data_IF_318501358712
#
_entry.id   IF_318501358712
#
_cell.length_a   1.000
_cell.length_b   1.000
_cell.length_c   1.000
_cell.angle_alpha   90.00
_cell.angle_beta   90.00
_cell.angle_gamma   90.00
#
_symmetry.space_group_name_H-M   'P 1'
#
loop_
_entity.id
_entity.type
_entity.pdbx_description
1 polymer ?
#
# COMPACT_ATOMS: atom_id res chain seq x y z
N UNK A 1 4.30 -1.46 0.04
CA UNK A 1 4.31 -0.25 0.04
C UNK A 1 5.68 0.63 -0.94
N UNK A 2 6.69 0.27 -0.51
CA UNK A 2 7.99 1.02 -0.34
C UNK A 2 8.48 0.00 -1.70
N UNK A 3 8.24 -1.08 -2.30
CA UNK A 3 8.95 -1.70 -3.09
C UNK A 3 7.97 -1.50 -4.90
N UNK A 4 6.84 -1.30 -4.17
CA UNK A 4 6.01 -0.87 -5.39
C UNK A 4 5.81 0.60 -6.04
N UNK A 5 6.23 1.21 -4.50
CA UNK A 5 7.16 2.76 -4.95
C UNK A 5 8.28 2.65 -5.68
N UNK A 6 9.20 1.83 -5.54
CA UNK A 6 10.37 1.50 -7.17
C UNK A 6 9.73 0.87 -8.52
N UNK A 7 8.53 0.49 -8.87
CA UNK A 7 8.17 0.10 -9.86
C UNK A 7 7.33 1.24 -10.10
N UNK A 8 6.71 1.96 -9.91
CA UNK A 8 5.68 3.34 -9.99
C UNK A 8 6.81 4.24 -10.44
N UNK A 9 8.19 4.30 -9.59
CA UNK A 9 8.56 6.11 -10.19
C UNK A 9 9.93 4.62 -11.46
N UNK A 10 9.62 3.93 -11.62
CA UNK A 10 10.58 3.43 -12.50
C UNK A 10 9.47 3.83 -14.12
N UNK A 11 8.54 3.08 -13.98
CA UNK A 11 7.26 3.37 -15.39
C UNK A 11 7.19 4.81 -15.37
N UNK A 12 7.18 5.86 -14.10
CA UNK A 12 7.17 7.36 -14.44
C UNK A 12 8.62 7.78 -14.78
N UNK A 13 9.39 7.11 -15.02
CA UNK A 13 10.80 7.32 -15.45
C UNK A 13 11.66 8.38 -14.55
N UNK A 14 11.44 8.55 -13.24
CA UNK A 14 11.44 9.73 -12.62
C UNK A 14 13.29 9.16 -12.13
N UNK A 15 13.54 10.13 -11.64
CA UNK A 15 14.98 10.41 -11.23
C UNK A 15 15.04 10.06 -9.47
N UNK A 16 15.92 8.49 -9.08
CA UNK A 16 15.59 8.36 -7.89
C UNK A 16 15.84 9.49 -6.63
N UNK A 17 17.13 10.00 -7.61
CA UNK A 17 17.62 11.13 -6.90
C UNK A 17 16.80 12.50 -6.36
N UNK A 18 15.92 12.35 -6.92
CA UNK A 18 14.42 13.82 -7.19
C UNK A 18 13.17 13.60 -6.43
N UNK A 19 13.30 12.07 -5.73
CA UNK A 19 12.28 11.23 -5.11
C UNK A 19 12.38 11.26 -3.39
N UNK A 20 11.13 11.84 -2.63
CA UNK A 20 11.39 12.22 -1.25
C UNK A 20 10.19 10.74 -0.58
N UNK A 21 10.46 9.83 -0.33
CA UNK A 21 9.09 8.88 0.10
C UNK A 21 9.21 9.09 1.25
N UNK A 22 7.82 9.47 1.80
CA UNK A 22 7.10 9.22 3.26
C UNK A 22 5.88 8.24 3.24
N UNK A 23 5.89 6.73 4.19
CA UNK A 23 5.10 6.54 4.76
C UNK A 23 4.19 6.98 6.01
N UNK A 24 3.16 7.22 5.61
CA UNK A 24 2.29 8.01 7.37
C UNK A 24 1.36 6.51 7.57
N UNK A 25 1.54 5.62 8.25
CA UNK A 25 1.04 4.37 8.75
C UNK A 25 -0.29 4.78 9.72
N UNK A 26 -1.12 4.14 10.00
CA UNK A 26 -2.44 3.94 10.90
C UNK A 26 -2.15 2.85 11.72
N UNK A 27 -1.33 2.14 11.63
CA UNK A 27 -0.78 1.14 12.44
C UNK A 27 0.50 0.75 13.42
N UNK A 28 0.91 -0.66 13.91
CA UNK A 28 1.91 -0.33 14.64
C UNK A 28 2.76 0.80 15.18
N UNK A 29 2.15 1.06 16.29
CA UNK A 29 2.76 2.30 17.30
C UNK A 29 2.34 3.82 16.12
N UNK A 30 1.26 3.77 15.46
CA UNK A 30 1.00 4.76 14.83
C UNK A 30 -0.67 4.63 14.95
N UNK A 31 -1.43 4.25 15.69
CA UNK A 31 -2.76 3.89 15.05
C UNK A 31 -3.72 5.40 15.65
N UNK A 32 -4.60 5.13 15.70
CA UNK A 32 -5.20 6.65 15.93
C UNK A 32 -4.93 6.95 17.33
N UNK A 33 -5.05 8.09 17.71
CA UNK A 33 -4.53 9.10 18.91
C UNK A 33 -5.81 9.75 19.57
N UNK A 34 -6.52 9.75 20.88
CA UNK A 34 -7.24 10.32 21.17
C UNK A 34 -7.43 12.00 20.77
N UNK A 35 -6.31 12.37 21.30
CA UNK A 35 -6.04 14.05 20.66
C UNK A 35 -6.67 14.33 19.10
N UNK A 36 -6.63 13.26 18.75
CA UNK A 36 -6.88 13.30 16.70
C UNK A 36 -8.55 13.96 16.83
N UNK A 37 -9.23 12.88 17.98
CA UNK A 37 -10.32 13.79 17.77
C UNK A 37 -11.26 14.62 17.55
N UNK A 38 -10.19 15.69 18.40
CA UNK A 38 -10.66 17.17 18.63
C UNK A 38 -10.29 17.86 17.22
N UNK A 39 -9.59 17.22 15.77
CA UNK A 39 -9.41 18.14 15.51
C UNK A 39 -9.64 17.66 13.40
N UNK A 40 -9.72 18.50 12.98
CA UNK A 40 -10.25 17.82 11.57
C UNK A 40 -9.02 16.61 10.94
N UNK A 41 -9.29 16.00 9.94
CA UNK A 41 -9.05 15.20 9.27
C UNK A 41 -7.73 15.46 8.28
N UNK A 42 -7.42 16.66 8.35
CA UNK A 42 -6.65 17.34 7.53
C UNK A 42 -5.59 17.42 8.35
N UNK A 43 -5.63 18.22 9.60
CA UNK A 43 -4.93 18.26 10.63
C UNK A 43 -4.24 17.40 11.31
N UNK A 44 -5.13 16.28 11.66
CA UNK A 44 -4.47 15.47 12.28
C UNK A 44 -3.67 14.37 11.17
N UNK A 45 -3.65 14.34 9.84
CA UNK A 45 -3.27 13.97 8.81
C UNK A 45 -1.59 14.97 8.56
N UNK A 46 -1.85 16.27 8.59
CA UNK A 46 -0.66 16.87 8.37
C UNK A 46 0.48 16.72 9.29
N UNK A 47 -0.11 16.43 10.41
CA UNK A 47 1.02 16.41 11.76
C UNK A 47 2.22 14.75 11.88
N UNK A 48 0.64 13.99 11.50
CA UNK A 48 1.36 13.02 11.42
C UNK A 48 2.41 12.73 9.78
N UNK A 49 2.24 13.17 8.77
CA UNK A 49 3.14 13.68 7.81
C UNK A 49 4.22 14.20 8.25
N UNK A 50 4.26 15.44 8.92
CA UNK A 50 5.18 16.31 9.56
C UNK A 50 6.39 15.64 10.69
N UNK A 51 5.30 14.89 11.24
CA UNK A 51 6.21 13.52 12.31
C UNK A 51 6.98 12.48 11.65
N UNK A 52 6.32 11.63 10.56
CA UNK A 52 7.10 11.16 9.64
C UNK A 52 8.30 11.25 8.54
N UNK A 53 8.36 12.48 8.76
CA UNK A 53 9.19 13.21 7.65
C UNK A 53 10.61 13.90 8.68
N UNK A 54 10.11 14.51 9.72
CA UNK A 54 10.54 15.25 10.30
C UNK A 54 11.41 14.80 11.72
N UNK A 55 10.83 13.73 12.36
CA UNK A 55 10.68 13.37 13.87
C UNK A 55 10.94 11.99 14.01
N UNK A 56 10.63 10.82 13.38
CA UNK A 56 10.44 9.32 13.54
C UNK A 56 11.42 8.63 13.42
N UNK A 57 12.43 9.61 13.05
CA UNK A 57 14.18 9.00 13.24
C UNK A 57 15.02 9.86 13.79
N UNK A 58 14.41 10.90 14.61
CA UNK A 58 15.25 12.09 14.78
C UNK A 58 14.76 13.08 16.01
N UNK A 59 14.11 12.40 17.21
CA UNK A 59 12.85 12.40 18.28
C UNK A 59 13.18 11.11 18.94
N UNK A 60 13.63 11.56 20.05
CA UNK A 60 14.00 10.25 21.49
C UNK A 60 12.04 10.16 21.27
N UNK A 61 10.82 10.83 21.40
CA UNK A 61 9.56 10.66 21.96
C UNK A 61 9.26 9.55 20.76
N UNK A 62 8.66 8.62 21.06
CA UNK A 62 7.79 7.58 20.09
C UNK A 62 6.75 8.56 19.91
N UNK A 63 5.91 8.58 18.48
CA UNK A 63 4.45 8.84 17.67
C UNK A 63 3.88 9.32 19.08
N UNK A 64 3.08 8.39 19.87
CA UNK A 64 1.86 8.47 20.74
C UNK A 64 2.42 9.49 21.58
N UNK A 65 3.65 9.69 22.36
CA UNK A 65 4.13 10.42 23.26
C UNK A 65 3.93 12.24 22.66
N UNK A 66 4.93 12.24 21.67
CA UNK A 66 4.68 13.41 20.76
C UNK A 66 3.30 13.92 20.46
N UNK A 67 2.60 12.82 19.78
CA UNK A 67 1.48 13.86 19.59
C UNK A 67 0.46 13.86 20.43
N UNK A 68 0.38 13.14 21.54
CA UNK A 68 -0.08 14.09 22.36
C UNK A 68 -0.14 14.68 23.70
N UNK A 69 1.65 14.55 23.66
CA UNK A 69 1.81 15.82 24.85
C UNK A 69 2.47 17.10 24.02
N UNK A 70 2.73 16.60 22.62
CA UNK A 70 3.77 18.41 22.33
C UNK A 70 2.79 18.89 20.99
N UNK A 71 2.18 18.48 20.86
CA UNK A 71 1.20 19.39 19.45
C UNK A 71 0.73 20.76 20.09
N UNK A 72 1.11 21.46 19.31
CA UNK A 72 1.08 23.24 19.45
C UNK A 72 -0.34 23.38 19.63
N UNK A 73 -0.79 24.50 20.62
CA UNK A 73 -2.02 24.91 21.35
C UNK A 73 -3.08 25.50 19.84
N UNK A 74 -2.58 25.14 18.59
CA UNK A 74 -2.91 25.54 17.13
C UNK A 74 -3.46 24.48 16.72
N UNK A 75 -2.86 23.61 16.77
CA UNK A 75 -2.36 22.27 16.13
C UNK A 75 -3.53 21.73 15.29
N UNK A 76 -4.99 21.78 15.12
CA UNK A 76 -6.17 21.74 14.84
C UNK A 76 -6.48 22.52 13.48
N UNK A 77 -5.49 23.60 13.61
CA UNK A 77 -5.58 24.57 12.79
C UNK A 77 -4.65 24.63 10.97
N UNK A 78 -3.45 23.08 11.30
CA UNK A 78 -2.45 22.94 10.40
C UNK A 78 -3.04 22.28 9.34
N UNK A 79 -2.95 23.16 7.86
CA UNK A 79 -3.42 22.18 6.58
C UNK A 79 -2.59 21.71 5.67
N UNK A 80 -2.97 21.15 4.86
CA UNK A 80 -2.10 20.03 4.47
C UNK A 80 -0.73 21.03 3.38
N UNK A 81 -1.33 21.81 2.61
CA UNK A 81 -0.28 22.65 1.68
C UNK A 81 0.36 22.90 2.61
N UNK A 82 -0.07 23.80 4.05
CA UNK A 82 1.22 24.08 5.09
C UNK A 82 2.42 22.85 5.34
N UNK A 83 1.57 21.87 5.36
CA UNK A 83 2.74 20.65 5.72
C UNK A 83 3.87 20.51 4.48
N UNK A 84 2.83 19.99 3.40
CA UNK A 84 3.75 20.01 2.13
C UNK A 84 4.86 21.17 1.78
N UNK A 85 4.81 22.57 2.25
CA UNK A 85 5.29 23.58 1.88
C UNK A 85 6.53 24.19 2.90
N UNK A 86 6.44 23.06 4.39
CA UNK A 86 7.37 22.95 4.82
C UNK A 86 8.26 22.07 4.47
N UNK A 87 7.85 20.91 3.99
CA UNK A 87 8.57 19.79 3.40
C UNK A 87 9.34 20.32 2.46
N UNK A 88 9.02 20.76 1.64
CA UNK A 88 9.65 21.47 0.44
C UNK A 88 10.57 22.06 0.43
N UNK A 89 10.23 23.33 1.54
CA UNK A 89 11.23 24.01 2.10
C UNK A 89 12.83 23.48 2.52
N UNK A 90 12.24 22.57 3.00
CA UNK A 90 13.47 21.61 4.13
C UNK A 90 14.33 21.02 2.58
N UNK A 91 13.66 19.92 1.49
CA UNK A 91 14.12 19.57 0.63
C UNK A 91 15.03 20.58 0.03
N UNK A 92 14.51 21.67 -0.54
CA UNK A 92 15.44 23.02 -1.16
C UNK A 92 16.72 23.32 -0.74
N UNK A 93 16.46 23.27 0.18
CA UNK A 93 17.61 23.96 1.40
C UNK A 93 18.67 22.54 1.84
N UNK A 94 18.20 21.36 1.16
CA UNK A 94 18.95 20.48 1.41
C UNK A 94 20.49 19.64 0.06
N UNK A 95 19.14 20.32 -1.06
CA UNK A 95 19.49 19.68 -2.36
C UNK A 95 20.37 20.61 -3.28
N UNK A 96 20.15 22.17 -3.10
CA UNK A 96 20.34 23.36 -3.68
C UNK A 96 20.22 22.96 -5.31
N UNK A 97 19.24 22.23 -5.73
CA UNK A 97 18.84 21.87 -6.81
C UNK A 97 17.52 22.99 -7.30
N UNK A 98 17.59 23.09 -8.48
CA UNK A 98 16.62 23.77 -9.35
C UNK A 98 16.11 23.04 -9.87
N UNK A 99 15.76 21.66 -9.41
CA UNK A 99 15.16 20.39 -10.79
C UNK A 99 13.87 20.49 -9.80
N UNK A 100 12.78 19.70 -10.48
CA UNK A 100 11.64 19.32 -10.15
C UNK A 100 11.77 17.97 -8.88
N UNK A 101 11.38 18.27 -7.55
CA UNK A 101 11.25 17.96 -6.85
C UNK A 101 10.04 16.62 -6.29
N UNK A 102 9.80 15.27 -6.22
CA UNK A 102 8.45 14.85 -6.20
C UNK A 102 8.70 14.13 -4.64
N UNK A 103 7.79 14.27 -4.11
CA UNK A 103 7.15 13.63 -3.01
C UNK A 103 5.74 12.58 -3.03
N UNK A 104 6.89 10.96 -2.94
CA UNK A 104 6.18 9.67 -2.81
C UNK A 104 5.55 9.73 -1.61
N UNK A 105 3.76 9.81 -1.46
CA UNK A 105 3.70 9.73 -0.04
C UNK A 105 2.44 8.20 0.00
N UNK A 106 3.16 7.63 0.55
CA UNK A 106 2.16 6.42 1.06
C UNK A 106 1.46 6.85 2.36
N UNK A 107 0.14 6.37 2.45
CA UNK A 107 -0.80 6.34 3.08
C UNK A 107 -1.19 4.72 3.59
N UNK A 108 -0.72 4.13 4.66
CA UNK A 108 -0.79 2.98 5.01
C UNK A 108 -1.59 2.55 5.87
N UNK A 109 -2.16 1.42 5.96
CA UNK A 109 -3.69 0.91 6.23
C UNK A 109 -4.49 2.15 7.18
N UNK A 110 -5.20 2.26 5.37
CA UNK A 110 -5.73 3.60 5.06
C UNK A 110 -7.50 3.43 6.01
N UNK A 111 -7.75 2.16 5.86
CA UNK A 111 -9.06 1.92 6.32
C UNK A 111 -9.23 1.96 7.96
N UNK A 112 -7.93 2.20 8.84
CA UNK A 112 -8.22 2.56 10.01
C UNK A 112 -8.38 4.47 10.24
N UNK A 113 -8.38 4.77 8.72
CA UNK A 113 -8.57 6.40 9.18
C UNK A 113 -9.88 6.59 9.45
N UNK A 114 -10.69 6.33 9.70
CA UNK A 114 -12.39 6.02 9.94
C UNK A 114 -12.27 5.66 11.83
N UNK A 115 -11.28 5.71 11.95
CA UNK A 115 -11.68 5.07 14.19
C UNK A 115 -10.72 6.56 14.31
N UNK A 116 -10.55 6.98 13.91
CA UNK A 116 -10.22 8.35 14.31
C UNK A 116 -10.83 9.40 15.10
N UNK A 117 -12.22 8.86 14.68
CA UNK A 117 -13.30 9.26 15.60
C UNK A 117 -14.17 8.44 15.97
N UNK A 118 -15.10 8.58 17.28
CA UNK A 118 -15.63 7.41 18.06
C UNK A 118 -17.14 7.09 16.91
N UNK A 119 -17.30 8.31 16.37
CA UNK A 119 -18.72 8.05 15.50
C UNK A 119 -18.25 9.24 14.49
N UNK A 120 -19.06 8.94 12.98
CA UNK A 120 -19.50 10.21 12.33
C UNK A 120 -20.36 11.48 12.95
N UNK A 121 -20.35 12.50 13.35
CA UNK A 121 -21.79 12.89 13.17
C UNK A 121 -22.47 12.85 12.48
N UNK A 122 -22.31 12.55 11.27
CA UNK A 122 -23.30 12.29 9.48
C UNK A 122 -22.50 10.61 9.25
N UNK A 123 -23.77 9.69 9.37
CA UNK A 123 -23.18 8.93 8.94
C UNK A 123 -22.63 8.38 7.55
N UNK A 124 -23.26 9.55 6.32
CA UNK A 124 -22.06 9.61 5.21
C UNK A 124 -21.28 9.90 5.09
N UNK A 125 -20.53 10.68 6.30
CA UNK A 125 -19.39 11.16 6.36
C UNK A 125 -18.37 10.18 6.45
N UNK A 126 -17.49 9.90 5.77
CA UNK A 126 -16.20 9.58 5.49
C UNK A 126 -15.15 10.49 5.50
N UNK A 127 -13.95 9.91 6.99
CA UNK A 127 -12.81 10.90 7.18
C UNK A 127 -12.11 10.11 5.96
N UNK A 128 -11.95 9.16 5.72
CA UNK A 128 -10.92 8.99 4.16
C UNK A 128 -11.27 9.70 2.93
N UNK A 129 -12.40 10.07 2.93
CA UNK A 129 -13.13 10.28 1.73
C UNK A 129 -12.36 11.49 1.84
N UNK A 130 -12.74 12.72 3.03
CA UNK A 130 -12.34 14.14 3.40
C UNK A 130 -11.00 14.20 2.80
N UNK A 131 -10.30 13.19 3.58
CA UNK A 131 -8.97 13.39 3.35
C UNK A 131 -7.97 13.47 1.94
N UNK A 132 -8.75 12.38 1.25
CA UNK A 132 -8.61 11.87 -0.25
C UNK A 132 -8.75 13.38 -0.84
N UNK A 133 -10.15 13.83 -0.58
CA UNK A 133 -10.57 15.36 -1.50
C UNK A 133 -9.54 16.52 -1.10
N UNK A 134 -9.16 16.48 0.18
CA UNK A 134 -7.62 17.74 0.73
C UNK A 134 -6.74 17.16 -0.43
N UNK A 135 -6.16 16.25 -0.18
CA UNK A 135 -5.15 15.75 -0.88
C UNK A 135 -5.01 15.86 -2.71
N UNK A 136 -6.36 15.82 -3.44
CA UNK A 136 -6.85 16.06 -4.47
C UNK A 136 -6.83 17.68 -5.02
N UNK A 137 -7.37 18.10 -4.17
CA UNK A 137 -7.64 19.48 -4.46
C UNK A 137 -6.35 20.16 -4.58
N UNK A 138 -5.18 19.64 -3.39
CA UNK A 138 -3.75 20.29 -3.87
C UNK A 138 -3.41 19.57 -4.71
N UNK A 139 -3.30 18.52 -5.26
CA UNK A 139 -2.90 18.09 -6.73
C UNK A 139 -3.47 19.36 -7.96
N UNK A 140 -4.88 19.60 -7.82
CA UNK A 140 -5.38 20.38 -8.41
C UNK A 140 -4.86 21.49 -8.69
N UNK A 141 -5.17 22.56 -7.94
CA UNK A 141 -4.45 23.85 -7.01
C UNK A 141 -3.00 24.17 -7.57
N UNK A 142 -2.20 22.73 -7.44
CA UNK A 142 -0.97 22.92 -7.67
C UNK A 142 0.32 24.02 -7.45
N UNK A 143 -0.08 24.48 -6.04
CA UNK A 143 -0.17 25.58 -5.12
C UNK A 143 1.46 25.43 -4.84
N UNK A 144 2.02 24.45 -5.16
CA UNK A 144 3.47 23.84 -4.76
C UNK A 144 4.32 23.40 -5.91
N UNK A 145 5.74 23.53 -5.86
CA UNK A 145 6.85 23.34 -6.85
C UNK A 145 7.27 21.79 -6.60
N UNK A 146 6.59 21.39 -5.74
CA UNK A 146 7.20 19.58 -5.00
C UNK A 146 5.74 19.40 -5.71
N UNK A 147 5.77 18.22 -6.52
CA UNK A 147 5.01 16.85 -7.17
C UNK A 147 4.82 16.03 -6.36
N UNK A 148 3.34 16.00 -5.49
CA UNK A 148 3.08 15.03 -4.71
C UNK A 148 2.74 13.96 -5.49
N UNK A 149 3.54 12.46 -5.06
CA UNK A 149 2.62 11.34 -5.84
C UNK A 149 1.69 10.57 -5.10
N UNK A 150 0.66 10.58 -4.43
CA UNK A 150 0.44 9.59 -3.19
C UNK A 150 -0.42 8.57 -3.75
N UNK A 151 -0.03 7.84 -2.86
CA UNK A 151 -0.37 5.90 -2.33
C UNK A 151 -1.51 5.46 -1.44
N UNK A 152 -2.14 5.07 -1.38
CA UNK A 152 -2.97 4.16 -0.73
C UNK A 152 -2.57 3.08 -0.22
N UNK A 153 -2.62 2.34 0.85
CA UNK A 153 -2.56 0.53 1.06
C UNK A 153 -3.34 0.46 2.33
N UNK A 154 -4.12 -0.80 1.78
CA UNK A 154 -5.16 -1.16 2.86
C UNK A 154 -5.42 -2.44 2.51
N UNK A 155 -5.79 -3.48 3.67
CA UNK A 155 -7.08 -4.56 2.44
C UNK A 155 -8.42 -4.23 3.13
N UNK A 156 -9.15 -2.62 2.90
CA UNK A 156 -10.52 -3.52 3.00
C UNK A 156 -11.00 -2.30 1.88
N UNK A 157 -11.44 -2.58 0.37
CA UNK A 157 -11.96 -2.37 -0.86
C UNK A 157 -13.18 -1.47 -0.24
N UNK A 158 -14.10 -1.70 0.44
CA UNK A 158 -15.36 -1.45 0.42
C UNK A 158 -15.30 0.00 0.71
N UNK A 159 -14.45 0.79 1.86
CA UNK A 159 -13.98 1.89 2.06
C UNK A 159 -13.31 2.73 1.05
N UNK A 160 -13.16 2.10 0.29
CA UNK A 160 -13.13 3.01 -1.22
C UNK A 160 -13.68 2.35 -2.42
N UNK A 161 -14.16 1.52 -2.72
CA UNK A 161 -15.38 1.02 -3.78
C UNK A 161 -16.74 1.32 -3.76
N UNK A 162 -17.15 1.11 -2.58
CA UNK A 162 -18.86 0.98 -2.03
C UNK A 162 -19.75 2.14 -1.75
N UNK A 163 -18.50 3.29 -1.80
CA UNK A 163 -19.12 4.64 -1.29
C UNK A 163 -19.45 5.79 -2.07
N UNK A 164 -17.69 5.95 -2.61
CA UNK A 164 -18.01 7.72 -2.62
C UNK A 164 -16.65 8.05 -3.33
N UNK A 165 -15.46 7.65 -3.24
CA UNK A 165 -14.22 7.90 -3.73
C UNK A 165 -13.95 8.03 -4.86
N UNK A 166 -13.99 6.93 -5.51
CA UNK A 166 -13.29 6.47 -6.97
C UNK A 166 -14.96 6.74 -8.10
N UNK A 167 -15.83 7.02 -7.25
CA UNK A 167 -17.08 7.42 -8.23
C UNK A 167 -17.92 8.67 -8.00
N UNK A 168 -17.56 9.28 -6.64
CA UNK A 168 -17.83 10.69 -6.95
C UNK A 168 -16.55 11.86 -7.26
N UNK A 169 -15.54 11.76 -7.47
CA UNK A 169 -14.22 12.62 -7.24
C UNK A 169 -13.38 12.35 -8.94
N UNK A 170 -12.74 13.70 -9.20
CA UNK A 170 -12.55 14.12 -10.20
C UNK A 170 -11.57 13.35 -10.70
N UNK A 171 -10.75 12.76 -9.66
CA UNK A 171 -9.48 11.98 -9.67
C UNK A 171 -9.32 10.57 -10.55
N UNK A 172 -8.48 10.41 -11.47
CA UNK A 172 -8.18 9.00 -11.78
C UNK A 172 -7.39 8.16 -10.82
N UNK A 173 -8.37 7.39 -10.30
CA UNK A 173 -7.76 6.55 -9.30
C UNK A 173 -7.39 5.32 -10.26
N UNK A 174 -5.81 4.61 -9.82
CA UNK A 174 -5.18 3.11 -10.81
C UNK A 174 -5.34 2.25 -9.10
N UNK A 175 -6.30 1.15 -9.39
CA UNK A 175 -6.30 0.28 -8.21
C UNK A 175 -5.34 -1.13 -8.91
N UNK A 176 -4.00 -0.98 -8.08
CA UNK A 176 -3.18 -1.78 -8.25
C UNK A 176 -3.31 -3.21 -7.53
N UNK A 177 -4.29 -4.18 -7.83
CA UNK A 177 -4.07 -5.33 -6.63
C UNK A 177 -2.66 -6.31 -6.69
N UNK A 178 -2.89 -6.49 -5.64
CA UNK A 178 -1.41 -7.73 -5.04
C UNK A 178 -2.50 -8.84 -5.10
N UNK A 179 -2.17 -9.48 -5.88
CA UNK A 179 -2.54 -10.96 -6.17
C UNK A 179 -1.48 -11.67 -5.46
N UNK A 180 -1.67 -13.13 -4.80
CA UNK A 180 -0.93 -14.06 -4.08
C UNK A 180 -0.07 -14.33 -5.91
N UNK A 181 0.91 -14.83 -4.85
CA UNK A 181 2.13 -15.61 -5.72
C UNK A 181 2.09 -16.36 -6.58
N UNK A 182 2.31 -16.61 -7.62
CA UNK A 182 2.18 -17.84 -8.03
C UNK A 182 3.13 -19.00 -7.56
N UNK A 183 2.98 -20.38 -7.29
CA UNK A 183 4.30 -21.58 -7.14
C UNK A 183 5.45 -21.16 -7.85
N UNK A 184 5.07 -20.85 -9.24
CA UNK A 184 6.45 -20.28 -10.54
C UNK A 184 7.07 -19.14 -9.79
N UNK A 185 5.91 -18.33 -9.22
CA UNK A 185 7.13 -16.88 -8.40
C UNK A 185 7.09 -16.90 -7.71
N UNK A 186 7.29 -18.10 -6.72
CA UNK A 186 7.60 -18.18 -5.27
C UNK A 186 9.00 -19.10 -5.21
N UNK A 187 8.93 -20.18 -6.47
CA UNK A 187 10.12 -20.72 -6.73
C UNK A 187 11.15 -20.10 -6.92
N UNK A 188 10.80 -19.37 -7.87
CA UNK A 188 11.71 -18.04 -8.45
C UNK A 188 12.42 -17.06 -7.78
N UNK A 189 11.31 -16.40 -6.78
CA UNK A 189 11.92 -15.51 -5.78
C UNK A 189 13.24 -16.41 -4.79
N UNK A 190 12.94 -17.95 -4.52
CA UNK A 190 13.81 -18.60 -3.55
C UNK A 190 14.86 -18.79 -4.54
N UNK A 191 14.75 -19.37 -5.60
CA UNK A 191 15.55 -19.70 -6.37
C UNK A 191 16.91 -18.49 -6.91
N UNK A 192 16.24 -17.32 -7.10
CA UNK A 192 17.11 -16.18 -7.96
C UNK A 192 17.90 -15.83 -6.51
N UNK A 193 17.89 -16.05 -5.18
CA UNK A 193 18.83 -15.66 -4.41
C UNK A 193 19.17 -16.51 -3.46
N UNK A 194 20.31 -16.18 -3.73
CA UNK A 194 21.53 -17.37 -3.63
C UNK A 194 21.40 -17.67 -1.59
N UNK A 195 20.75 -16.79 -0.88
CA UNK A 195 20.90 -17.08 0.69
C UNK A 195 19.68 -18.77 0.67
N UNK A 196 19.04 -18.83 -0.21
CA UNK A 196 17.43 -19.43 -0.55
C UNK A 196 17.60 -20.51 -1.40
N UNK A 197 18.46 -20.69 -2.70
CA UNK A 197 18.67 -21.57 -3.45
C UNK A 197 18.86 -23.02 -3.19
N UNK A 198 19.22 -23.16 -2.07
CA UNK A 198 19.68 -24.37 -1.53
C UNK A 198 18.60 -25.46 -0.66
N UNK A 199 17.94 -24.35 -0.28
CA UNK A 199 16.85 -24.79 0.29
C UNK A 199 15.85 -25.52 -0.30
N UNK A 200 15.76 -25.41 -1.37
CA UNK A 200 14.56 -25.53 -2.75
C UNK A 200 14.89 -27.24 -2.78
N UNK A 201 16.09 -28.02 -3.02
CA UNK A 201 16.33 -29.22 -2.85
C UNK A 201 16.04 -30.25 -2.25
N UNK A 202 15.31 -29.37 -1.10
CA UNK A 202 14.47 -30.06 0.01
C UNK A 202 12.82 -30.01 -0.51
N UNK A 203 12.48 -31.17 -0.94
CA UNK A 203 10.79 -31.61 -1.42
C UNK A 203 10.37 -30.84 -0.45
N UNK A 204 10.63 -31.23 1.09
CA UNK A 204 9.41 -31.28 1.98
C UNK A 204 9.45 -29.24 2.18
N UNK A 205 10.93 -28.59 1.93
CA UNK A 205 10.26 -27.19 1.72
C UNK A 205 10.07 -26.75 0.61
N UNK A 206 9.62 -27.20 -0.33
CA UNK A 206 8.90 -26.96 -1.83
C UNK A 206 7.60 -27.67 -1.42
N UNK A 207 7.08 -28.46 -0.63
CA UNK A 207 5.79 -28.82 0.00
C UNK A 207 5.08 -27.46 1.12
N UNK A 208 5.87 -27.03 1.54
CA UNK A 208 5.53 -26.41 2.84
C UNK A 208 5.14 -24.48 2.29
N UNK A 209 6.38 -24.05 1.02
CA UNK A 209 6.08 -23.80 0.66
C UNK A 209 4.66 -23.32 -0.58
N UNK A 210 4.07 -24.37 -0.91
CA UNK A 210 2.78 -24.77 -1.85
C UNK A 210 1.87 -24.68 -0.98
N UNK A 211 1.97 -25.19 0.38
CA UNK A 211 0.84 -24.57 1.50
C UNK A 211 0.56 -23.32 2.20
N UNK A 212 1.82 -22.29 1.80
CA UNK A 212 1.42 -20.76 2.13
C UNK A 212 0.89 -20.54 1.64
N UNK A 213 0.02 -21.11 0.62
CA UNK A 213 -0.41 -20.05 -0.93
C UNK A 213 -0.01 -18.99 -1.47
N UNK A 214 1.26 -19.12 -1.17
CA UNK A 214 1.71 -17.43 -2.22
C UNK A 214 2.05 -16.33 -1.62
N UNK A 215 1.41 -16.46 -0.09
CA UNK A 215 1.24 -14.71 0.46
C UNK A 215 2.58 -14.71 0.77
N UNK A 216 3.24 -12.82 -0.33
CA UNK A 216 4.78 -12.91 0.04
C UNK A 216 5.26 -12.94 1.23
N UNK A 217 4.44 -12.38 2.25
CA UNK A 217 5.41 -12.29 3.69
C UNK A 217 5.11 -13.50 4.27
N UNK A 218 4.29 -14.64 4.10
CA UNK A 218 4.63 -15.93 5.12
C UNK A 218 5.57 -16.76 4.12
N UNK A 219 5.75 -16.46 2.96
CA UNK A 219 6.84 -17.27 1.79
C UNK A 219 8.04 -16.61 2.46
N UNK A 220 8.55 -15.06 2.64
CA UNK A 220 9.70 -14.51 3.00
C UNK A 220 10.01 -14.68 4.68
N UNK A 221 8.92 -15.16 5.05
CA UNK A 221 9.31 -14.92 6.66
C UNK A 221 9.56 -16.39 7.01
N UNK A 222 9.21 -17.22 5.97
CA UNK A 222 9.09 -18.73 6.21
C UNK A 222 10.74 -19.37 5.70
N UNK A 223 11.01 -18.62 5.10
CA UNK A 223 12.44 -18.79 3.80
C UNK A 223 13.44 -18.37 4.85
N UNK A 224 13.55 -17.25 5.49
CA UNK A 224 14.48 -16.88 6.84
C UNK A 224 14.29 -17.22 7.70
N UNK A 225 13.22 -18.25 8.40
CA UNK A 225 12.57 -18.94 9.84
C UNK A 225 13.60 -20.32 9.03
N UNK A 226 13.94 -20.80 8.57
CA UNK A 226 14.36 -21.94 8.09
C UNK A 226 16.03 -21.51 7.91
N UNK A 227 16.04 -20.69 7.03
CA UNK A 227 17.49 -19.79 6.70
C UNK A 227 18.42 -20.28 8.44
N UNK A 228 17.59 -19.46 9.31
CA UNK A 228 18.58 -19.26 10.80
C UNK A 228 18.42 -21.01 11.48
N UNK A 229 18.06 -21.72 10.54
CA UNK A 229 18.14 -23.18 11.56
C UNK A 229 19.25 -23.89 10.96
N UNK A 230 19.35 -23.56 9.20
CA UNK A 230 20.59 -23.93 9.07
C UNK A 230 22.01 -23.46 9.83
N UNK A 231 22.59 -25.03 10.12
CA UNK A 231 24.18 -24.56 10.76
C UNK A 231 25.14 -24.66 10.15
N UNK A 232 26.31 -23.99 9.81
CA UNK A 232 27.87 -24.12 9.57
C UNK A 232 27.38 -24.57 7.39
N UNK A 233 26.19 -23.92 7.10
CA UNK A 233 25.93 -24.32 5.76
C UNK A 233 25.36 -25.70 5.42
N UNK A 234 24.92 -26.59 6.71
CA UNK A 234 24.52 -28.03 6.14
C UNK A 234 23.22 -27.58 6.16
N UNK A 235 22.38 -28.63 5.43
CA UNK A 235 20.86 -28.13 4.89
C UNK A 235 19.69 -28.31 5.89
N UNK A 236 18.58 -27.62 6.23
CA UNK A 236 18.12 -27.68 7.44
C UNK A 236 17.26 -28.93 7.53
N UNK A 237 17.29 -29.71 8.62
CA UNK A 237 16.63 -30.86 9.16
C UNK A 237 15.29 -30.83 8.73
N UNK A 238 15.03 -31.88 8.14
CA UNK A 238 13.51 -31.71 8.39
C UNK A 238 12.60 -31.75 9.18
N UNK A 239 12.97 -31.93 10.55
CA UNK A 239 12.73 -31.57 11.64
C UNK A 239 12.02 -29.93 12.09
N UNK A 240 13.10 -29.72 11.64
CA UNK A 240 13.78 -27.76 11.88
C UNK A 240 12.64 -26.93 10.98
N UNK A 241 12.49 -27.93 9.51
CA UNK A 241 11.78 -26.72 8.25
C UNK A 241 10.36 -26.89 8.95
N UNK A 242 9.78 -28.69 10.02
CA UNK A 242 8.43 -28.50 10.08
C UNK A 242 8.43 -27.80 11.08
N UNK A 243 8.94 -27.86 12.11
CA UNK A 243 9.04 -26.65 13.21
C UNK A 243 8.52 -25.03 12.93
N UNK A 244 9.60 -24.65 11.89
CA UNK A 244 9.50 -23.47 11.30
C UNK A 244 8.08 -23.23 10.30
N UNK A 245 7.52 -24.26 10.24
CA UNK A 245 6.34 -24.13 8.99
C UNK A 245 5.36 -23.76 10.34
N UNK A 246 4.99 -24.84 11.22
CA UNK A 246 4.12 -24.87 12.26
C UNK A 246 4.23 -24.18 13.07
N UNK A 247 5.37 -23.21 13.51
CA UNK A 247 5.27 -22.00 14.46
C UNK A 247 5.25 -20.99 13.04
N UNK A 248 5.28 -20.59 12.13
CA UNK A 248 4.50 -19.48 11.17
C UNK A 248 3.21 -19.68 10.89
N UNK A 249 2.68 -20.89 10.88
CA UNK A 249 1.21 -21.34 10.60
C UNK A 249 0.38 -20.86 12.01
N UNK A 250 0.80 -21.20 12.86
CA UNK A 250 -0.20 -20.71 13.71
C UNK A 250 -0.14 -19.51 14.48
N UNK A 251 1.36 -18.43 13.81
CA UNK A 251 1.22 -17.25 13.68
C UNK A 251 0.46 -16.46 13.13
N UNK A 252 0.30 -16.53 11.92
CA UNK A 252 -0.54 -16.21 10.69
C UNK A 252 -1.79 -16.54 10.49
N UNK A 253 -2.00 -18.25 10.37
CA UNK A 253 -3.07 -18.82 10.02
C UNK A 253 -3.86 -19.03 11.22
N UNK A 254 -3.44 -20.07 12.12
CA UNK A 254 -4.09 -19.94 13.03
C UNK A 254 -4.79 -18.96 13.77
N UNK A 255 -4.24 -18.27 14.34
CA UNK A 255 -4.61 -16.90 14.84
C UNK A 255 -5.88 -15.75 13.74
N UNK A 256 -5.39 -15.68 12.30
CA UNK A 256 -6.39 -15.24 12.02
C UNK A 256 -7.63 -15.99 11.78
N UNK A 257 -7.90 -17.21 11.36
CA UNK A 257 -9.19 -18.64 11.70
C UNK A 257 -9.65 -18.19 12.96
N UNK A 258 -8.84 -18.22 14.08
CA UNK A 258 -9.50 -18.01 15.30
C UNK A 258 -10.56 -16.97 15.49
N UNK A 259 -9.92 -15.91 14.95
CA UNK A 259 -10.85 -14.19 14.34
C UNK A 259 -11.71 -14.30 13.69
N UNK A 260 -11.69 -14.84 12.77
CA UNK A 260 -12.56 -14.92 11.78
C UNK A 260 -13.83 -15.29 11.99
N UNK A 261 -14.99 -14.99 11.56
CA UNK A 261 -16.24 -14.90 11.95
C UNK A 261 -16.90 -16.33 10.64
N UNK A 262 -18.24 -17.01 11.49
CA UNK A 262 -18.16 -18.14 10.20
C UNK A 262 -18.61 -17.72 9.08
N UNK A 263 -19.11 -16.93 8.76
CA UNK A 263 -18.91 -16.16 7.05
C UNK A 263 -17.87 -16.37 6.42
N UNK A 264 -17.10 -15.37 7.08
CA UNK A 264 -15.73 -15.56 6.34
C UNK A 264 -14.72 -16.78 5.92
N UNK A 265 -15.47 -17.61 7.18
CA UNK A 265 -14.61 -19.31 6.85
C UNK A 265 -15.38 -19.70 6.15
N UNK A 266 -16.95 -19.80 5.97
CA UNK A 266 -17.65 -20.35 5.02
C UNK A 266 -16.97 -19.77 3.61
N UNK A 267 -16.62 -19.00 3.54
CA UNK A 267 -15.82 -18.20 1.90
C UNK A 267 -14.63 -18.63 1.75
N UNK A 268 -13.78 -18.70 2.99
CA UNK A 268 -12.48 -19.54 2.78
C UNK A 268 -12.97 -20.91 2.17
N UNK A 269 -13.78 -21.85 2.90
CA UNK A 269 -14.44 -23.51 2.36
C UNK A 269 -14.42 -23.29 1.16
N UNK A 270 -15.62 -22.74 0.39
CA UNK A 270 -16.47 -22.41 -0.64
C UNK A 270 -15.05 -22.64 -1.77
N UNK A 271 -14.51 -21.85 -1.85
CA UNK A 271 -12.87 -21.85 -2.59
C UNK A 271 -12.11 -22.73 -2.42
N UNK A 272 -11.78 -23.83 -1.58
CA UNK A 272 -11.09 -25.00 -1.53
C UNK A 272 -12.04 -26.20 -2.16
N UNK A 273 -13.11 -26.66 -2.45
CA UNK A 273 -13.95 -27.50 -3.41
C UNK A 273 -13.13 -27.29 -5.13
N UNK A 274 -12.66 -28.42 -5.24
CA UNK A 274 -12.06 -28.99 -6.75
C UNK A 274 -13.68 -29.66 -6.36
N UNK A 275 -14.62 -28.95 -7.39
CA UNK A 275 -15.60 -29.41 -8.51
C UNK A 275 -14.29 -30.26 -9.76
N UNK A 276 -14.79 -31.85 -9.17
CA UNK A 276 -14.51 -32.16 -10.65
C UNK A 276 -15.68 -32.21 -12.02
N UNK A 277 -15.42 -31.33 -12.79
CA UNK A 277 -16.25 -31.34 -13.70
C UNK A 277 -16.39 -32.69 -14.96
N UNK A 278 -17.07 -33.52 -14.95
CA UNK A 278 -17.38 -34.75 -16.13
C UNK A 278 -17.03 -34.36 -16.93
N UNK A 279 -17.22 -33.56 -17.59
CA UNK A 279 -17.41 -33.07 -18.95
C UNK A 279 -16.35 -31.93 -19.62
N UNK A 280 -15.01 -32.42 -20.05
CA UNK A 280 -13.61 -32.23 -19.95
C UNK A 280 -13.59 -31.02 -21.17
N UNK A 281 -13.80 -29.32 -20.58
CA UNK A 281 -13.85 -28.49 -21.04
C UNK A 281 -12.56 -27.86 -19.85
N UNK A 282 -11.65 -27.22 -20.73
CA UNK A 282 -10.34 -26.38 -20.38
C UNK A 282 -11.29 -24.64 -19.90
N UNK A 283 -11.49 -24.96 -18.31
CA UNK A 283 -11.63 -23.32 -17.93
C UNK A 283 -10.47 -23.45 -16.83
N UNK A 284 -9.64 -22.45 -17.72
CA UNK A 284 -8.86 -22.10 -16.34
C UNK A 284 -9.34 -20.97 -15.47
N UNK A 285 -10.02 -21.50 -14.35
CA UNK A 285 -10.00 -20.92 -13.15
C UNK A 285 -9.41 -21.09 -12.12
N UNK A 286 -8.91 -19.88 -11.65
CA UNK A 286 -7.68 -19.87 -10.42
C UNK A 286 -8.98 -19.42 -8.99
N UNK A 287 -8.46 -20.47 -8.32
CA UNK A 287 -9.24 -20.28 -7.27
C UNK A 287 -8.64 -19.15 -6.44
N UNK A 288 -9.63 -18.53 -6.06
CA UNK A 288 -9.62 -17.25 -5.34
C UNK A 288 -9.79 -17.79 -3.68
N UNK A 289 -8.73 -17.90 -2.98
CA UNK A 289 -8.62 -17.73 -1.83
C UNK A 289 -9.02 -15.97 -1.78
N UNK A 290 -9.94 -14.83 -0.53
CA UNK A 290 -9.80 -13.86 -0.49
C UNK A 290 -8.71 -13.16 -0.31
N UNK A 291 -7.82 -12.92 -1.02
CA UNK A 291 -6.60 -12.29 -1.04
C UNK A 291 -6.70 -10.97 0.02
N UNK A 292 -6.82 -10.55 0.82
CA UNK A 292 -6.81 -9.18 1.39
C UNK A 292 -5.19 -8.53 0.32
N UNK A 293 -5.40 -8.57 -0.43
CA UNK A 293 -4.68 -7.98 -1.63
C UNK A 293 -4.50 -6.14 -1.48
N UNK A 294 -3.12 -6.42 -0.82
CA UNK A 294 -2.56 -4.51 -0.73
C UNK A 294 -2.94 -3.65 -1.97
N UNK A 295 -4.02 -3.35 -1.72
CA UNK A 295 -4.28 -2.73 -3.22
C UNK A 295 -4.13 -1.02 -3.38
N UNK A 296 -2.55 -1.06 -4.18
CA UNK A 296 -2.32 0.44 -3.85
C UNK A 296 -2.98 1.58 -5.10
N UNK A 297 -3.38 2.50 -4.43
CA UNK A 297 -4.29 3.59 -5.67
C UNK A 297 -3.16 4.16 -5.28
N UNK A 298 -3.00 4.64 -6.87
CA UNK A 298 -2.19 5.73 -7.72
C UNK A 298 -3.23 6.81 -7.95
N UNK A 299 -3.34 8.09 -7.12
CA UNK A 299 -3.86 9.31 -7.62
C UNK A 299 -3.40 9.94 -8.84
N UNK A 300 -3.83 10.04 -10.63
CA UNK A 300 -2.99 10.93 -11.30
C UNK A 300 -4.10 11.37 -11.69
N UNK A 301 -3.93 13.10 -12.13
CA UNK A 301 -4.74 14.09 -12.28
C UNK A 301 -5.57 13.94 -13.92
N UNK A 302 -6.65 13.50 -13.87
CA UNK A 302 -7.07 13.20 -15.56
C UNK A 302 -7.32 14.47 -16.11
N UNK A 303 -6.84 14.74 -16.85
CA UNK A 303 -6.93 16.30 -17.98
C UNK A 303 -8.82 15.95 -18.61
N UNK A 304 -9.54 16.14 -18.27
CA UNK A 304 -10.56 16.47 -18.79
C UNK A 304 -11.24 18.05 -17.62
N UNK A 305 -11.24 18.87 -18.03
CA UNK A 305 -12.10 20.00 -18.21
C UNK A 305 -13.23 20.24 -19.74
N UNK A 306 -14.13 19.85 -19.34
CA UNK A 306 -15.29 19.83 -20.44
C UNK A 306 -16.06 19.15 -20.64
N UNK A 307 -17.41 19.61 -20.03
CA UNK A 307 -18.78 19.56 -20.43
C UNK A 307 -19.46 17.85 -20.65
N UNK A 308 -20.50 17.79 -20.63
CA UNK A 308 -21.28 16.91 -21.13
C UNK A 308 -22.06 17.07 -22.30
N UNK A 309 -21.67 16.09 -22.75
CA UNK A 309 -22.36 15.67 -23.99
C UNK A 309 -21.83 14.15 -25.28
N UNK A 310 -22.82 13.27 -25.65
CA UNK A 310 -23.01 12.63 -26.56
C UNK A 310 -21.87 12.14 -26.89
N UNK A 311 -22.25 10.66 -27.77
CA UNK A 311 -21.25 9.19 -27.91
C UNK A 311 -20.42 9.04 -28.73
N UNK A 312 -19.57 8.14 -29.17
CA UNK A 312 -18.72 7.54 -30.26
C UNK A 312 -17.66 8.32 -30.51
N UNK A 313 -16.83 7.38 -31.16
CA UNK A 313 -15.86 6.58 -31.40
C UNK A 313 -14.36 6.13 -30.93
N UNK A 314 -14.04 4.79 -31.13
CA UNK A 314 -12.73 4.37 -31.60
C UNK A 314 -11.45 5.93 -31.74
N UNK A 315 -10.36 5.39 -31.22
CA UNK A 315 -9.27 5.08 -32.25
C UNK A 315 -8.12 4.48 -31.63
N UNK A 316 -7.34 3.68 -32.18
CA UNK A 316 -6.44 2.98 -32.09
C UNK A 316 -5.32 3.99 -32.34
N UNK A 317 -4.00 3.71 -32.75
CA UNK A 317 -2.85 4.21 -32.57
C UNK A 317 -1.68 4.45 -34.02
N UNK A 318 -1.43 5.24 -34.93
CA UNK A 318 -0.40 5.80 -35.59
C UNK A 318 -0.84 7.15 -36.27
N UNK A 319 0.04 8.03 -36.55
CA UNK A 319 1.32 8.05 -37.06
C UNK A 319 1.66 9.75 -36.89
N UNK A 320 3.42 9.60 -36.66
CA UNK A 320 4.51 10.37 -37.06
C UNK A 320 4.09 11.67 -37.63
N UNK A 321 4.77 12.99 -37.53
CA UNK A 321 5.58 13.86 -38.54
C UNK A 321 5.02 14.70 -38.99
N UNK A 322 5.33 16.31 -38.94
CA UNK A 322 6.96 16.62 -38.28
C UNK A 322 7.02 18.30 -37.36
N UNK A 323 7.69 18.62 -37.28
CA UNK A 323 8.33 19.94 -36.76
C UNK A 323 7.72 21.03 -38.12
N UNK A 324 7.63 21.88 -37.51
CA UNK A 324 7.82 23.50 -38.14
C UNK A 324 8.42 24.70 -37.17
N UNK A 325 9.47 25.72 -37.41
CA UNK A 325 10.24 26.10 -36.47
C UNK A 325 9.33 27.83 -37.16
N UNK A 326 9.87 28.76 -36.53
CA UNK A 326 9.63 30.67 -36.93
C UNK A 326 8.07 31.09 -35.98
N UNK A 327 8.37 32.10 -35.21
CA UNK A 327 8.80 33.13 -35.41
C UNK A 327 8.99 33.30 -33.85
#
# INVERSE_FOLDING_TARGET
MLEESGTILERLKLDPKNVFRVIVPYFNGFNPQPVEKSMPIEASFSWRLLFRYFLDNNCEHKFVEWFTGRLPRNGNNLKFYEAINVIEYKLRKTMQSQEALYLFLGIDEYQKIEMVKDSPEDPNTSLLHELVEKIGQFLCSKPSSLILLPMFAGTDLSAIAEGAIVNLSYYVFNCLPKTLLTMDQVLSIAETNANYARLLSNSQMCKKLFLLGGVPRWVVDYLKAVKKTCRNEEPAGSDDINACFTSLWATYVDKYLSSADAPTLVRLAVTREPKEDPFGVKSNRVCQVPSNSLKIVVAQPGARCGNASSCDSVWSPSSSIPCKSSY
#
